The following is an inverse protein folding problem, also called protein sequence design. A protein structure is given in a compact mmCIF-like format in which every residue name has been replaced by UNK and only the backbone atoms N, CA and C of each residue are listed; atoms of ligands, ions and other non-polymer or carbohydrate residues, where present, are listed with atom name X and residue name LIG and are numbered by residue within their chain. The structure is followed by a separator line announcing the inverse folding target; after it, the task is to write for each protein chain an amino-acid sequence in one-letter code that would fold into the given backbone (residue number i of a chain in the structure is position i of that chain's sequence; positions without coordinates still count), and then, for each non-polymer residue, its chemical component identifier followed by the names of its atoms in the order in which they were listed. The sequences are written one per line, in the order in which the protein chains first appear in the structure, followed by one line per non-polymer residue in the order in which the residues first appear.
data_IF_439822528613
#
_entry.id   IF_439822528613
#
_cell.length_a   1.000
_cell.length_b   1.000
_cell.length_c   1.000
_cell.angle_alpha   90.00
_cell.angle_beta   90.00
_cell.angle_gamma   90.00
#
_symmetry.space_group_name_H-M   'P 1'
#
loop_
_entity.id
_entity.type
_entity.pdbx_description
1 polymer ?
#
# COMPACT_ATOMS: atom_id res chain seq x y z
N UNK A 1 17.29 3.47 26.50
CA UNK A 1 16.09 3.52 27.20
C UNK A 1 14.99 2.87 26.50
N UNK A 2 13.70 1.70 27.68
CA UNK A 2 12.72 1.02 26.75
C UNK A 2 11.68 1.77 26.50
N UNK A 3 10.84 1.47 25.26
CA UNK A 3 9.98 2.38 24.99
C UNK A 3 8.80 1.36 25.39
N UNK A 4 7.45 1.81 25.61
CA UNK A 4 6.57 0.75 25.68
C UNK A 4 5.34 0.66 24.62
N UNK A 5 4.75 0.23 24.00
CA UNK A 5 3.92 0.31 23.54
C UNK A 5 2.75 0.55 24.36
N UNK A 6 0.94 0.87 24.03
CA UNK A 6 -0.16 0.94 24.83
C UNK A 6 -0.50 -0.53 24.45
N UNK A 7 -1.15 -1.18 25.73
CA UNK A 7 -2.20 -2.00 25.59
C UNK A 7 -3.25 -2.19 24.31
N UNK A 8 -3.14 -3.07 23.45
CA UNK A 8 -4.31 -3.10 22.41
C UNK A 8 -3.60 -2.55 21.03
N UNK A 9 -2.13 -2.50 21.22
CA UNK A 9 -1.65 -1.77 19.66
C UNK A 9 -1.75 -3.27 19.21
N UNK A 10 -1.40 -2.82 18.05
CA UNK A 10 -1.66 -4.01 16.79
C UNK A 10 0.06 -4.21 16.08
N UNK A 11 0.15 -5.26 16.27
CA UNK A 11 1.61 -6.20 16.12
C UNK A 11 1.53 -6.97 14.56
N UNK A 12 1.09 -6.46 13.80
CA UNK A 12 0.91 -7.22 12.54
C UNK A 12 1.92 -7.53 11.35
N UNK A 13 1.20 -8.36 10.59
CA UNK A 13 2.44 -8.72 9.09
C UNK A 13 1.03 -8.47 8.46
N UNK A 14 1.55 -7.61 6.85
CA UNK A 14 0.68 -7.37 5.59
C UNK A 14 1.01 -8.51 4.64
N UNK A 15 0.31 -8.75 3.79
CA UNK A 15 0.57 -9.78 2.32
C UNK A 15 -0.72 -8.63 1.04
N UNK A 16 -0.73 -9.08 0.15
CA UNK A 16 -1.93 -8.97 -0.75
C UNK A 16 -2.10 -10.43 -1.97
N UNK A 17 -3.42 -10.16 -1.61
CA UNK A 17 -4.12 -11.58 -2.50
C UNK A 17 -3.16 -11.68 -3.79
N UNK A 18 -2.85 -11.09 -4.78
CA UNK A 18 -2.27 -11.11 -5.93
C UNK A 18 -0.86 -12.00 -5.79
N UNK A 19 -0.21 -11.83 -4.56
CA UNK A 19 1.12 -11.87 -4.47
C UNK A 19 1.70 -12.80 -3.32
N UNK A 20 0.44 -13.54 -2.69
CA UNK A 20 0.81 -14.44 -2.27
C UNK A 20 -0.25 -15.89 -2.54
N UNK A 21 -1.01 -15.40 -2.89
CA UNK A 21 -1.99 -16.73 -3.25
C UNK A 21 -1.71 -17.47 -4.22
N UNK A 22 -1.30 -17.05 -4.80
CA UNK A 22 -1.31 -18.33 -6.29
C UNK A 22 -2.66 -18.34 -6.75
N UNK A 23 -2.56 -20.14 -7.67
CA UNK A 23 -3.61 -20.26 -8.39
C UNK A 23 -4.40 -19.32 -8.88
N UNK A 24 -3.86 -18.11 -9.45
CA UNK A 24 -3.66 -17.32 -10.42
C UNK A 24 -5.27 -17.26 -11.51
N UNK A 25 -5.30 -19.09 -12.00
CA UNK A 25 -5.92 -19.06 -12.90
C UNK A 25 -6.76 -20.20 -12.89
N UNK A 26 -6.94 -20.44 -11.20
CA UNK A 26 -7.97 -21.95 -11.02
C UNK A 26 -8.92 -21.19 -9.54
N UNK A 27 -9.98 -22.18 -9.60
CA UNK A 27 -10.96 -22.18 -8.43
C UNK A 27 -11.88 -20.66 -9.35
N UNK A 28 -12.14 -20.70 -10.55
CA UNK A 28 -13.22 -19.84 -11.17
C UNK A 28 -12.57 -18.29 -10.92
N UNK A 29 -11.28 -18.04 -10.67
CA UNK A 29 -10.87 -16.64 -10.49
C UNK A 29 -10.71 -16.19 -12.30
N UNK A 30 -11.26 -14.76 -12.29
CA UNK A 30 -11.17 -14.18 -13.41
C UNK A 30 -9.68 -13.49 -13.64
N UNK A 31 -9.22 -13.21 -14.57
CA UNK A 31 -8.40 -12.16 -14.96
C UNK A 31 -8.16 -11.04 -14.56
N UNK A 32 -6.41 -10.34 -14.30
CA UNK A 32 -5.87 -8.52 -13.91
C UNK A 32 -5.18 -8.29 -14.66
N UNK A 33 -5.15 -7.14 -15.00
CA UNK A 33 -3.81 -6.66 -15.74
C UNK A 33 -2.61 -6.96 -15.84
N UNK A 34 -2.25 -7.74 -14.64
CA UNK A 34 -0.89 -7.91 -14.21
C UNK A 34 -0.11 -9.46 -14.68
N UNK A 35 -1.77 -10.12 -15.03
CA UNK A 35 -1.92 -11.48 -15.58
C UNK A 35 -0.79 -11.32 -17.05
N UNK A 36 -1.34 -10.83 -18.12
CA UNK A 36 -0.87 -10.79 -19.28
C UNK A 36 0.64 -9.65 -19.51
N UNK A 37 0.04 -8.58 -18.70
CA UNK A 37 1.59 -7.50 -18.20
C UNK A 37 2.72 -8.64 -17.97
N UNK A 38 3.07 -9.45 -17.30
CA UNK A 38 3.76 -10.20 -16.28
C UNK A 38 4.32 -11.37 -17.88
N UNK A 39 2.99 -11.93 -18.16
CA UNK A 39 3.29 -12.86 -19.24
C UNK A 39 4.10 -12.52 -20.34
N UNK A 40 3.70 -11.36 -20.98
CA UNK A 40 4.82 -9.94 -21.82
C UNK A 40 5.74 -10.10 -21.71
N UNK A 41 6.08 -9.97 -20.21
CA UNK A 41 7.57 -9.50 -19.95
C UNK A 41 8.53 -10.67 -20.12
N UNK A 42 7.67 -12.42 -19.68
CA UNK A 42 8.41 -13.35 -19.57
C UNK A 42 9.59 -13.48 -18.78
N UNK A 43 9.37 -12.88 -17.34
CA UNK A 43 10.32 -12.48 -16.54
C UNK A 43 9.95 -12.95 -15.16
N UNK A 44 8.60 -12.81 -14.47
CA UNK A 44 8.50 -13.61 -13.08
C UNK A 44 6.60 -14.53 -13.71
N UNK A 45 6.32 -15.20 -12.57
CA UNK A 45 4.88 -15.56 -12.55
C UNK A 45 4.37 -15.45 -11.14
N UNK A 46 3.83 -14.99 -11.03
CA UNK A 46 3.31 -14.93 -9.74
C UNK A 46 2.36 -16.13 -8.90
N UNK A 47 2.39 -17.26 -9.91
CA UNK A 47 2.09 -18.68 -9.64
C UNK A 47 3.32 -19.62 -9.49
N UNK A 48 3.44 -20.21 -8.15
CA UNK A 48 2.56 -20.38 -7.19
C UNK A 48 2.79 -19.34 -6.53
N UNK A 49 3.70 -18.11 -5.96
CA UNK A 49 3.85 -16.95 -5.29
C UNK A 49 4.39 -17.77 -3.82
N UNK A 50 3.57 -17.30 -3.07
CA UNK A 50 3.28 -18.09 -1.56
C UNK A 50 2.91 -18.98 -1.22
N UNK A 51 1.65 -19.52 -1.82
CA UNK A 51 0.82 -20.52 -1.81
C UNK A 51 0.33 -20.54 -0.96
N UNK A 52 0.03 -18.81 -0.39
CA UNK A 52 -1.04 -18.54 0.44
C UNK A 52 -2.43 -19.34 0.12
N UNK A 53 -3.02 -19.41 -0.65
CA UNK A 53 -4.24 -20.07 -0.95
C UNK A 53 -4.26 -21.52 -0.56
N UNK A 54 -3.42 -22.16 -0.73
CA UNK A 54 -3.71 -23.54 0.39
C UNK A 54 -2.61 -23.45 2.06
N UNK A 55 -1.71 -22.70 1.72
CA UNK A 55 -0.92 -22.47 3.19
C UNK A 55 -1.29 -21.26 4.42
N UNK A 56 -2.47 -20.55 3.81
CA UNK A 56 -2.88 -19.90 5.23
C UNK A 56 -3.11 -20.79 6.25
N UNK A 57 -3.54 -22.14 7.16
CA UNK A 57 -3.38 -22.30 7.82
C UNK A 57 -2.09 -22.76 8.63
N UNK A 58 -1.08 -22.86 7.48
CA UNK A 58 0.34 -22.73 8.76
C UNK A 58 0.44 -21.58 8.69
N UNK A 59 0.54 -20.37 8.07
CA UNK A 59 0.95 -19.03 7.42
C UNK A 59 0.14 -18.23 9.00
N UNK A 60 -1.16 -18.82 9.07
CA UNK A 60 -2.03 -18.05 10.27
C UNK A 60 -1.92 -18.32 12.03
N UNK A 61 -0.93 -20.06 11.90
CA UNK A 61 -0.54 -20.71 12.64
C UNK A 61 1.02 -19.93 13.53
N UNK A 62 1.62 -19.38 12.53
CA UNK A 62 2.95 -19.03 12.40
C UNK A 62 2.45 -17.53 13.17
N UNK A 63 1.63 -16.72 12.26
CA UNK A 63 1.09 -15.81 13.22
C UNK A 63 0.71 -15.44 14.49
N UNK A 64 0.15 -16.68 15.59
CA UNK A 64 -0.51 -17.22 16.35
C UNK A 64 1.16 -17.22 17.54
N UNK A 65 1.88 -18.45 16.54
CA UNK A 65 3.23 -18.79 17.50
C UNK A 65 4.46 -17.51 17.75
N UNK A 66 4.11 -16.44 17.02
CA UNK A 66 5.28 -15.49 16.67
C UNK A 66 4.55 -14.19 17.46
N UNK A 67 3.16 -14.04 17.74
CA UNK A 67 2.19 -12.86 18.63
C UNK A 67 1.98 -11.82 17.61
N UNK A 68 2.03 -12.15 16.38
CA UNK A 68 1.28 -11.31 15.29
C UNK A 68 -0.21 -11.80 15.69
N UNK A 69 -0.85 -10.69 16.18
CA UNK A 69 -2.22 -10.11 16.50
C UNK A 69 -2.91 -10.10 15.66
N UNK A 70 -2.69 -9.15 14.41
CA UNK A 70 -3.18 -8.92 13.43
C UNK A 70 -2.62 -9.33 12.00
N UNK A 71 -3.49 -9.64 10.92
CA UNK A 71 -3.27 -10.22 9.78
C UNK A 71 -3.47 -8.82 8.52
N UNK A 72 -2.79 -8.25 7.84
CA UNK A 72 -3.59 -7.69 6.64
C UNK A 72 -3.69 -8.73 5.79
N UNK A 73 -4.85 -8.35 4.98
CA UNK A 73 -4.91 -9.35 3.37
C UNK A 73 -5.69 -8.65 2.65
N UNK A 74 -5.45 -8.57 1.23
CA UNK A 74 -6.76 -8.45 0.39
C UNK A 74 -7.50 -8.98 0.14
N UNK A 75 -8.90 -8.88 -0.75
CA UNK A 75 -9.59 -9.94 -1.44
C UNK A 75 -9.66 -9.25 -2.80
N UNK A 76 -9.06 -10.64 -3.65
CA UNK A 76 -9.11 -10.29 -4.81
C UNK A 76 -10.51 -10.55 -5.48
N UNK A 77 -10.74 -9.13 -6.15
CA UNK A 77 -12.10 -9.09 -6.37
C UNK A 77 -12.46 -9.94 -7.93
N UNK A 78 -11.71 -10.32 -8.21
CA UNK A 78 -12.10 -11.63 -9.37
C UNK A 78 -11.93 -12.87 -9.04
N UNK A 79 -11.99 -13.10 -7.57
CA UNK A 79 -12.50 -14.43 -7.28
C UNK A 79 -13.24 -13.96 -6.32
N UNK A 80 -14.05 -13.20 -6.16
CA UNK A 80 -15.55 -13.23 -6.25
C UNK A 80 -16.22 -12.70 -7.23
N UNK A 81 -16.12 -12.10 -8.32
CA UNK A 81 -16.79 -11.41 -9.55
C UNK A 81 -15.55 -12.09 -10.70
N UNK A 82 -15.73 -13.35 -11.30
CA UNK A 82 -14.42 -13.18 -12.38
C UNK A 82 -14.54 -12.31 -13.43
N UNK A 83 -15.47 -11.39 -13.82
CA UNK A 83 -15.51 -10.28 -14.75
C UNK A 83 -15.71 -9.40 -14.18
N UNK A 84 -15.69 -9.12 -12.90
CA UNK A 84 -15.85 -7.48 -12.07
C UNK A 84 -17.03 -7.45 -11.75
N UNK A 85 -18.31 -8.00 -12.32
CA UNK A 85 -19.37 -7.85 -12.00
C UNK A 85 -20.37 -8.76 -12.67
N UNK A 86 -21.81 -8.94 -12.16
CA UNK A 86 -22.55 -10.24 -12.60
C UNK A 86 -22.52 -11.56 -11.85
N UNK A 87 -21.73 -12.50 -12.38
CA UNK A 87 -21.89 -13.91 -11.68
C UNK A 87 -21.03 -14.13 -10.80
N UNK A 88 -21.31 -14.73 -9.48
CA UNK A 88 -20.89 -15.03 -8.06
C UNK A 88 -19.97 -16.21 -8.86
N UNK A 89 -18.33 -16.31 -7.95
CA UNK A 89 -17.96 -17.42 -8.28
C UNK A 89 -18.02 -17.98 -6.41
N UNK A 90 -18.88 -18.94 -6.00
CA UNK A 90 -19.06 -19.41 -5.02
C UNK A 90 -17.83 -19.70 -4.49
N UNK A 91 -17.28 -20.79 -5.32
CA UNK A 91 -15.47 -20.94 -4.65
C UNK A 91 -14.64 -20.07 -3.93
N UNK A 92 -14.71 -18.85 -4.75
CA UNK A 92 -13.97 -18.11 -3.75
C UNK A 92 -14.51 -17.01 -3.15
N UNK A 93 -16.02 -17.08 -2.44
CA UNK A 93 -16.23 -16.51 -1.39
C UNK A 93 -16.28 -17.43 0.09
N UNK A 94 -16.31 -18.80 -0.34
CA UNK A 94 -15.83 -20.33 0.38
C UNK A 94 -14.47 -19.82 0.83
N UNK A 95 -13.66 -20.09 0.03
CA UNK A 95 -12.07 -19.38 0.50
C UNK A 95 -12.14 -18.58 1.14
N UNK A 96 -12.43 -17.42 1.24
CA UNK A 96 -12.11 -16.25 2.33
C UNK A 96 -13.14 -16.40 3.47
N UNK A 97 -14.45 -17.04 3.53
CA UNK A 97 -14.98 -17.39 5.11
C UNK A 97 -14.34 -18.50 5.63
N UNK A 98 -13.52 -19.63 4.83
CA UNK A 98 -12.23 -20.25 5.14
C UNK A 98 -10.75 -19.99 5.59
N UNK A 99 -10.49 -18.81 5.10
CA UNK A 99 -9.45 -17.68 5.82
C UNK A 99 -9.50 -17.20 7.16
N UNK A 100 -10.58 -16.51 6.92
CA UNK A 100 -11.84 -15.56 8.42
C UNK A 100 -12.07 -16.18 9.56
N UNK A 101 -12.18 -17.43 9.15
CA UNK A 101 -12.81 -18.16 10.16
C UNK A 101 -11.33 -18.82 11.01
N UNK A 102 -10.50 -19.70 9.96
CA UNK A 102 -9.02 -19.86 10.55
C UNK A 102 -8.32 -18.73 11.32
N UNK A 103 -8.52 -17.31 10.94
CA UNK A 103 -7.90 -16.13 11.78
C UNK A 103 -8.20 -16.30 13.05
N UNK A 104 -9.72 -16.32 13.24
CA UNK A 104 -10.76 -16.76 14.52
C UNK A 104 -9.92 -17.47 14.98
N UNK A 105 -9.97 -18.82 14.73
CA UNK A 105 -8.77 -20.17 15.32
C UNK A 105 -8.02 -19.85 16.06
N UNK A 106 -7.01 -18.55 14.80
CA UNK A 106 -5.86 -18.68 15.61
C UNK A 106 -5.84 -17.65 16.43
N UNK A 107 -6.67 -16.79 16.46
CA UNK A 107 -6.87 -15.03 17.95
C UNK A 107 -5.87 -14.73 16.68
N UNK A 108 -6.06 -14.40 15.55
CA UNK A 108 -5.29 -13.33 14.50
C UNK A 108 -6.34 -12.30 13.99
N UNK A 109 -6.69 -11.04 14.30
CA UNK A 109 -7.55 -10.09 13.51
C UNK A 109 -7.24 -9.86 12.41
N UNK A 110 -7.97 -10.50 11.41
CA UNK A 110 -8.31 -10.06 9.23
C UNK A 110 -8.25 -8.08 9.73
N UNK A 111 -7.76 -7.74 8.76
CA UNK A 111 -7.55 -6.40 8.19
C UNK A 111 -7.89 -6.76 6.92
N UNK A 112 -8.90 -5.99 6.51
CA UNK A 112 -9.20 -6.58 4.95
C UNK A 112 -9.30 -5.86 3.77
N UNK A 113 -8.49 -5.30 2.64
CA UNK A 113 -8.51 -4.51 1.77
C UNK A 113 -9.11 -4.77 0.58
N UNK A 114 -10.34 -4.03 0.13
CA UNK A 114 -10.98 -4.80 -1.29
C UNK A 114 -10.16 -4.92 -2.73
N UNK A 115 -8.88 -3.72 -2.40
CA UNK A 115 -8.42 -3.60 -4.02
C UNK A 115 -7.16 -3.50 -3.82
N UNK A 116 -6.09 -4.36 -4.29
CA UNK A 116 -4.67 -4.39 -3.74
C UNK A 116 -3.86 -4.34 -5.17
N UNK A 117 -4.32 -3.31 -5.87
CA UNK A 117 -4.00 -3.48 -7.61
C UNK A 117 -3.85 -4.39 -8.38
N UNK A 118 -5.07 -4.93 -7.88
CA UNK A 118 -6.09 -6.50 -9.19
C UNK A 118 -7.26 -5.94 -9.35
N UNK A 119 -7.51 -5.12 -9.68
CA UNK A 119 -8.74 -4.46 -10.59
C UNK A 119 -9.31 -5.23 -11.65
N UNK A 120 -10.09 -6.13 -11.66
CA UNK A 120 -10.50 -6.75 -12.96
C UNK A 120 -9.99 -6.63 -14.70
N UNK A 121 -9.79 -7.30 -15.26
CA UNK A 121 -9.24 -7.25 -16.46
C UNK A 121 -10.67 -6.90 -17.55
N UNK A 122 -11.50 -7.24 -17.34
CA UNK A 122 -12.82 -6.74 -17.81
C UNK A 122 -13.22 -5.27 -17.78
N UNK A 123 -12.82 -4.54 -17.22
CA UNK A 123 -12.98 -3.26 -17.30
C UNK A 123 -12.03 -2.44 -18.20
N UNK A 124 -11.35 -2.98 -18.50
CA UNK A 124 -10.16 -2.83 -19.52
C UNK A 124 -10.53 -3.09 -21.00
N UNK A 125 -11.57 -3.89 -21.44
CA UNK A 125 -11.98 -4.77 -22.28
C UNK A 125 -12.78 -3.96 -23.02
N UNK A 126 -13.22 -3.97 -24.46
CA UNK A 126 -14.25 -2.91 -25.26
C UNK A 126 -14.26 -1.31 -25.02
N UNK A 127 -13.10 -1.08 -25.03
CA UNK A 127 -12.46 0.32 -24.53
C UNK A 127 -13.07 1.27 -23.80
N UNK A 128 -12.74 0.04 -22.00
CA UNK A 128 -12.80 0.71 -20.62
C UNK A 128 -11.42 0.90 -20.48
N UNK A 129 -11.33 1.73 -19.72
CA UNK A 129 -9.52 2.05 -19.21
C UNK A 129 -9.50 1.94 -17.51
N UNK A 130 -10.17 1.26 -16.77
CA UNK A 130 -10.21 0.95 -15.67
C UNK A 130 -10.84 1.97 -14.90
N UNK A 131 -10.46 2.58 -13.96
CA UNK A 131 -11.15 3.48 -13.09
C UNK A 131 -10.74 5.02 -13.65
N UNK A 132 -10.53 5.42 -14.98
CA UNK A 132 -10.29 6.08 -15.91
C UNK A 132 -12.11 6.40 -16.22
N UNK A 133 -12.68 5.16 -16.37
CA UNK A 133 -14.11 4.77 -16.64
C UNK A 133 -15.03 4.74 -15.45
N UNK A 134 -15.82 6.00 -15.72
CA UNK A 134 -16.67 6.50 -14.52
C UNK A 134 -17.56 5.27 -13.87
N UNK A 135 -18.05 4.27 -14.87
CA UNK A 135 -18.63 3.32 -14.39
C UNK A 135 -18.16 2.00 -13.52
N UNK A 136 -16.87 2.12 -13.61
CA UNK A 136 -16.07 1.39 -12.53
C UNK A 136 -15.80 1.92 -11.12
N UNK A 137 -16.53 2.70 -11.03
CA UNK A 137 -16.66 3.73 -9.66
C UNK A 137 -17.85 2.75 -8.95
N UNK A 138 -19.40 2.59 -10.04
CA UNK A 138 -20.30 2.29 -9.44
C UNK A 138 -20.06 0.67 -9.19
N UNK A 139 -19.70 -0.25 -9.80
CA UNK A 139 -19.45 -1.02 -9.99
C UNK A 139 -18.28 -2.21 -8.62
N UNK A 140 -17.25 -0.68 -8.30
CA UNK A 140 -16.41 -0.99 -7.32
C UNK A 140 -17.52 -0.95 -5.75
N UNK A 141 -18.60 0.14 -5.85
CA UNK A 141 -19.18 0.53 -4.91
C UNK A 141 -19.95 -1.13 -4.46
N UNK A 142 -20.43 -1.85 -5.78
CA UNK A 142 -21.36 -2.90 -5.76
C UNK A 142 -20.63 -3.77 -5.20
N UNK A 143 -19.74 -4.11 -5.66
CA UNK A 143 -18.50 -4.92 -4.94
C UNK A 143 -18.32 -5.03 -3.44
N UNK A 144 -17.71 -3.72 -2.78
CA UNK A 144 -17.62 -3.16 -1.58
C UNK A 144 -18.93 -3.73 -0.97
N UNK A 145 -20.16 -3.08 -1.11
CA UNK A 145 -21.17 -3.32 -0.88
C UNK A 145 -21.81 -4.86 -0.41
N UNK A 146 -21.49 -5.65 -1.66
CA UNK A 146 -21.42 -7.31 -1.56
C UNK A 146 -20.45 -8.20 -0.15
N UNK A 147 -19.13 -7.53 0.07
CA UNK A 147 -18.29 -7.82 0.61
C UNK A 147 -18.69 -7.58 1.97
N UNK A 148 -18.98 -6.12 2.36
CA UNK A 148 -19.42 -6.35 3.55
C UNK A 148 -20.72 -6.57 4.23
N UNK A 149 -21.54 -7.41 3.44
CA UNK A 149 -22.72 -8.16 3.48
C UNK A 149 -22.33 -9.77 3.87
N UNK A 150 -21.30 -9.70 2.25
CA UNK A 150 -21.33 -11.55 2.80
C UNK A 150 -20.28 -11.72 4.36
N UNK A 151 -19.44 -10.99 4.25
CA UNK A 151 -17.77 -11.54 5.39
C UNK A 151 -18.49 -10.20 6.75
N UNK A 152 -19.24 -10.33 7.82
CA UNK A 152 -19.83 -10.17 8.86
C UNK A 152 -19.03 -10.70 9.96
N UNK A 153 -17.96 -11.48 9.70
CA UNK A 153 -17.09 -11.65 10.46
C UNK A 153 -15.69 -10.38 10.66
N UNK A 154 -15.62 -9.70 9.12
CA UNK A 154 -14.26 -8.79 9.31
C UNK A 154 -15.14 -7.71 9.88
N UNK A 155 -14.27 -6.92 10.63
CA UNK A 155 -14.47 -5.88 10.93
C UNK A 155 -13.38 -4.35 10.93
N UNK A 156 -12.36 -4.53 10.24
CA UNK A 156 -11.49 -3.83 9.39
C UNK A 156 -11.52 -3.80 8.36
N UNK A 157 -11.89 -2.93 7.66
CA UNK A 157 -11.96 -2.61 6.15
C UNK A 157 -10.80 -1.58 5.41
N UNK A 158 -10.55 -2.04 4.74
CA UNK A 158 -9.70 -0.96 3.77
C UNK A 158 -10.52 -0.53 2.33
N UNK A 159 -10.81 0.19 1.50
CA UNK A 159 -11.14 0.05 0.23
C UNK A 159 -10.14 -0.20 -0.85
N UNK A 160 -8.89 1.15 -0.84
CA UNK A 160 -8.04 0.78 -1.75
C UNK A 160 -6.57 0.00 -1.24
N UNK A 161 -5.72 0.07 -1.32
CA UNK A 161 -3.83 0.12 -1.07
C UNK A 161 -3.68 0.88 -2.14
N UNK A 162 -3.03 2.17 -1.72
CA UNK A 162 -1.77 3.04 -2.35
C UNK A 162 -2.03 3.24 -3.62
N UNK A 163 -3.15 4.07 -3.75
CA UNK A 163 -4.05 4.87 -5.43
C UNK A 163 -2.88 5.62 -6.15
N UNK A 164 -1.80 6.21 -5.41
CA UNK A 164 -0.41 7.03 -5.55
C UNK A 164 0.39 5.82 -6.42
N UNK A 165 0.59 4.68 -5.70
CA UNK A 165 1.36 3.65 -6.27
C UNK A 165 0.87 3.29 -7.44
N UNK A 166 -0.44 3.03 -7.70
CA UNK A 166 -1.26 3.00 -9.11
C UNK A 166 -1.31 3.73 -10.43
N UNK A 167 -0.85 4.87 -9.90
CA UNK A 167 -1.40 6.21 -11.05
C UNK A 167 0.30 6.02 -11.25
N UNK A 168 1.38 6.10 -10.07
CA UNK A 168 2.91 6.30 -10.33
C UNK A 168 3.23 5.42 -11.61
N UNK A 169 2.96 3.72 -11.25
CA UNK A 169 3.40 2.69 -12.12
C UNK A 169 2.93 2.84 -13.40
N UNK A 170 1.40 2.81 -13.06
CA UNK A 170 0.88 2.86 -14.47
C UNK A 170 0.73 4.40 -15.17
N UNK A 171 0.76 5.22 -15.07
CA UNK A 171 1.13 6.58 -15.84
C UNK A 171 2.04 7.56 -15.86
N UNK A 172 2.88 7.43 -14.82
CA UNK A 172 3.97 8.32 -14.54
C UNK A 172 5.59 7.69 -15.32
N UNK A 173 5.61 6.41 -14.40
CA UNK A 173 6.90 5.32 -14.73
C UNK A 173 6.94 4.56 -15.67
N UNK A 174 5.16 3.88 -15.78
CA UNK A 174 4.82 3.06 -17.16
C UNK A 174 5.60 1.24 -17.22
N UNK A 175 6.29 1.24 -15.91
CA UNK A 175 6.25 -0.06 -15.37
C UNK A 175 5.36 -1.03 -14.71
N UNK A 176 3.93 -0.82 -15.10
CA UNK A 176 3.13 -1.50 -14.62
C UNK A 176 1.55 -1.31 -15.68
N UNK A 177 0.75 -2.03 -15.35
CA UNK A 177 -0.08 -2.34 -16.90
C UNK A 177 -0.79 -0.87 -17.05
N UNK A 178 -0.58 -0.93 -18.21
CA UNK A 178 -0.77 0.28 -19.31
C UNK A 178 0.30 0.75 -19.71
N UNK A 179 1.21 0.65 -18.77
CA UNK A 179 2.50 0.86 -19.22
C UNK A 179 2.99 2.42 -19.93
N UNK A 180 2.07 3.25 -19.93
CA UNK A 180 2.29 4.62 -20.43
C UNK A 180 2.78 5.44 -19.56
N UNK A 181 4.02 6.77 -19.65
CA UNK A 181 4.59 7.17 -18.86
C UNK A 181 4.73 8.63 -19.22
N UNK A 182 5.13 9.02 -17.97
CA UNK A 182 4.59 10.80 -18.35
C UNK A 182 2.93 11.43 -18.19
N UNK A 183 2.34 11.02 -18.17
CA UNK A 183 0.61 11.16 -18.35
C UNK A 183 -0.12 11.60 -17.20
N UNK A 184 0.63 12.76 -17.01
CA UNK A 184 0.16 13.07 -15.13
C UNK A 184 -1.27 13.52 -15.12
N UNK A 185 -2.08 14.07 -16.39
CA UNK A 185 -3.44 13.93 -16.81
C UNK A 185 -4.19 12.54 -15.95
N UNK A 186 -3.70 11.72 -16.78
CA UNK A 186 -4.13 10.61 -16.44
C UNK A 186 -3.72 9.85 -15.13
N UNK A 187 -2.98 9.90 -14.11
CA UNK A 187 -2.11 9.72 -13.08
C UNK A 187 -3.38 10.29 -11.87
N UNK A 188 -3.24 11.40 -12.19
CA UNK A 188 -3.93 12.17 -11.31
C UNK A 188 -5.78 12.11 -11.41
N UNK A 189 -6.25 12.09 -12.79
CA UNK A 189 -7.96 11.74 -13.10
C UNK A 189 -8.05 9.88 -12.36
N UNK A 190 -7.04 9.30 -12.38
CA UNK A 190 -7.43 7.83 -11.51
C UNK A 190 -7.43 8.25 -10.55
N UNK A 191 -6.67 8.83 -9.81
CA UNK A 191 -6.43 8.92 -8.24
C UNK A 191 -7.90 9.75 -7.84
N UNK A 192 -8.55 10.52 -8.87
CA UNK A 192 -9.14 11.27 -8.15
C UNK A 192 -10.58 10.41 -8.30
N UNK A 193 -10.37 9.11 -9.25
CA UNK A 193 -12.04 8.58 -9.77
C UNK A 193 -11.90 7.61 -8.21
N UNK A 194 -10.45 6.71 -8.39
CA UNK A 194 -10.56 5.88 -6.72
C UNK A 194 -10.89 6.61 -5.47
N UNK A 195 -10.56 7.83 -5.59
CA UNK A 195 -10.93 8.61 -4.23
C UNK A 195 -12.42 8.73 -3.96
N UNK A 196 -13.04 9.28 -5.41
CA UNK A 196 -14.57 8.93 -5.35
C UNK A 196 -15.11 7.86 -5.42
N UNK A 197 -14.85 6.80 -5.69
CA UNK A 197 -15.30 5.87 -5.29
C UNK A 197 -14.86 5.02 -3.72
N UNK A 198 -14.21 5.03 -3.09
CA UNK A 198 -13.87 4.87 -1.72
C UNK A 198 -15.25 5.95 -1.20
N UNK A 199 -14.97 6.90 -1.56
CA UNK A 199 -15.96 7.99 -0.70
C UNK A 199 -17.04 7.35 -0.67
N UNK A 200 -18.05 6.81 -1.10
CA UNK A 200 -19.03 6.38 -1.75
C UNK A 200 -18.77 5.23 -1.11
N UNK A 201 -18.13 4.21 -1.01
CA UNK A 201 -18.07 2.61 -0.50
C UNK A 201 -17.63 3.37 1.05
N UNK A 202 -17.16 4.32 1.54
CA UNK A 202 -17.47 4.76 2.98
C UNK A 202 -19.02 4.93 3.22
N UNK A 203 -19.08 6.17 2.73
CA UNK A 203 -20.80 6.15 2.60
C UNK A 203 -21.47 5.26 2.42
N UNK A 204 -21.65 4.36 2.16
CA UNK A 204 -22.25 2.71 1.60
C UNK A 204 -22.18 1.96 2.63
N UNK A 205 -20.84 1.81 3.29
CA UNK A 205 -21.12 0.91 4.86
C UNK A 205 -21.47 1.75 5.94
N UNK A 206 -21.38 2.97 5.97
CA UNK A 206 -22.18 3.69 7.42
C UNK A 206 -24.12 3.28 7.67
N UNK A 207 -24.32 3.71 5.74
CA UNK A 207 -25.01 4.07 5.34
C UNK A 207 -26.83 2.44 5.32
N UNK A 208 -25.56 1.45 5.12
CA UNK A 208 -25.58 0.63 5.52
C UNK A 208 -25.92 -0.50 7.48
N UNK A 209 -25.51 0.29 7.44
CA UNK A 209 -25.29 0.06 9.11
C UNK A 209 -24.00 -1.21 9.78
N UNK A 210 -23.31 -1.35 8.76
CA UNK A 210 -22.10 -2.55 9.15
C UNK A 210 -21.36 -2.29 10.12
N UNK A 211 -21.27 -3.73 10.77
CA UNK A 211 -20.14 -3.03 12.05
C UNK A 211 -19.07 -3.11 11.74
N UNK A 212 -17.97 -2.22 12.51
CA UNK A 212 -16.64 -1.79 12.62
C UNK A 212 -15.85 -0.88 12.11
N UNK A 213 -15.12 -0.82 11.45
CA UNK A 213 -14.32 0.81 11.10
C UNK A 213 -13.87 0.58 9.40
N UNK A 214 -13.96 1.15 8.65
CA UNK A 214 -13.60 1.61 7.30
C UNK A 214 -12.66 2.47 7.22
N UNK A 215 -11.54 2.23 6.12
CA UNK A 215 -10.33 3.75 6.30
C UNK A 215 -10.05 2.95 4.48
N UNK A 216 -9.35 3.66 4.46
CA UNK A 216 -8.60 3.71 2.54
C UNK A 216 -6.54 3.45 3.26
N UNK A 217 -5.85 3.17 2.66
CA UNK A 217 -4.88 2.83 2.60
C UNK A 217 -3.59 3.56 1.65
N UNK A 218 -3.13 4.20 1.85
CA UNK A 218 -2.52 4.90 1.24
C UNK A 218 -0.53 5.15 1.31
N UNK A 219 0.44 5.32 0.12
CA UNK A 219 1.57 5.20 0.23
C UNK A 219 1.96 7.13 0.22
N UNK A 220 2.46 7.11 1.15
CA UNK A 220 3.22 8.43 1.72
C UNK A 220 4.25 8.33 1.94
N UNK A 221 4.66 9.31 1.17
CA UNK A 221 6.17 9.24 1.11
C UNK A 221 6.77 11.17 1.23
N UNK A 222 7.68 10.91 3.02
CA UNK A 222 8.02 12.38 2.98
C UNK A 222 9.11 13.04 1.89
N UNK A 223 8.34 14.51 1.44
CA UNK A 223 9.47 15.23 0.89
C UNK A 223 10.22 15.93 0.96
N UNK A 224 11.31 16.20 0.99
CA UNK A 224 12.41 17.49 1.45
C UNK A 224 13.28 17.74 0.47
N UNK A 225 13.30 19.04 0.24
CA UNK A 225 14.64 19.56 -0.20
C UNK A 225 15.59 19.16 0.09
N UNK A 226 16.58 19.23 -0.80
CA UNK A 226 17.94 18.54 -0.85
C UNK A 226 19.02 19.66 -0.26
N UNK A 227 19.05 21.15 -0.78
CA UNK A 227 19.02 21.79 0.07
C UNK A 227 17.97 22.85 0.57
N UNK A 228 18.29 22.77 2.16
CA UNK A 228 17.13 23.38 3.05
C UNK A 228 17.06 24.46 3.39
N UNK A 229 17.94 25.38 2.38
CA UNK A 229 17.91 26.75 2.16
C UNK A 229 17.16 27.34 0.88
N UNK A 230 17.36 26.42 -0.20
CA UNK A 230 17.11 26.79 -1.34
C UNK A 230 15.62 26.67 -1.46
N UNK A 231 15.17 28.40 -1.92
CA UNK A 231 13.27 28.08 -2.54
C UNK A 231 12.91 27.42 -3.48
N UNK A 232 14.19 26.83 -4.63
CA UNK A 232 13.56 26.21 -5.53
C UNK A 232 13.07 25.10 -5.29
N UNK A 233 14.31 24.45 -4.11
CA UNK A 233 14.21 22.54 -3.79
C UNK A 233 13.18 22.77 -3.00
N UNK A 234 12.85 23.66 -2.46
CA UNK A 234 11.39 23.65 -1.67
C UNK A 234 10.29 23.62 -2.38
N UNK A 235 10.05 24.44 -3.46
CA UNK A 235 8.85 24.48 -4.15
C UNK A 235 9.14 22.95 -4.92
N UNK A 236 10.29 22.26 -5.61
CA UNK A 236 10.24 21.15 -6.09
C UNK A 236 9.39 19.87 -5.47
N UNK A 237 10.35 19.67 -3.70
CA UNK A 237 9.68 19.11 -2.63
C UNK A 237 8.09 19.37 -2.47
N UNK A 238 7.29 20.66 -2.54
CA UNK A 238 6.26 21.01 -2.62
C UNK A 238 5.60 20.31 -3.78
N UNK A 239 5.39 20.33 -4.94
CA UNK A 239 5.52 19.86 -5.78
C UNK A 239 4.98 17.96 -6.23
N UNK A 240 6.23 17.85 -6.09
CA UNK A 240 6.51 16.56 -5.92
C UNK A 240 5.37 15.82 -4.75
N UNK A 241 5.16 16.34 -3.48
CA UNK A 241 3.98 16.15 -2.49
C UNK A 241 2.67 16.15 -2.77
N UNK A 242 2.50 17.09 -3.97
CA UNK A 242 1.25 17.13 -4.34
C UNK A 242 0.66 15.70 -4.84
N UNK A 243 1.79 15.03 -5.75
CA UNK A 243 1.43 13.86 -6.23
C UNK A 243 1.18 12.86 -5.48
N UNK A 244 2.41 12.59 -4.33
CA UNK A 244 2.01 11.00 -3.79
C UNK A 244 1.29 11.17 -2.44
N UNK A 245 1.14 12.52 -1.68
CA UNK A 245 0.62 12.69 -0.74
C UNK A 245 -0.83 13.35 -0.28
N UNK A 246 -0.47 14.94 -1.09
CA UNK A 246 -1.57 15.61 -0.43
C UNK A 246 -2.58 15.33 -1.63
N UNK A 247 -2.64 15.12 -2.65
CA UNK A 247 -3.84 14.77 -3.37
C UNK A 247 -4.48 13.72 -2.81
N UNK A 248 -4.02 12.92 -2.44
CA UNK A 248 -5.21 11.41 -1.64
C UNK A 248 -5.36 12.28 -0.08
N UNK A 249 -4.83 12.87 0.81
CA UNK A 249 -4.68 13.20 2.18
C UNK A 249 -6.21 14.23 2.27
N UNK A 250 -5.66 15.72 0.95
CA UNK A 250 -6.82 16.52 0.98
C UNK A 250 -8.08 16.06 0.63
N UNK A 251 -8.59 14.63 -0.38
CA UNK A 251 -9.67 14.05 -0.73
C UNK A 251 -10.19 13.28 0.56
N UNK A 252 -9.69 12.29 1.16
CA UNK A 252 -9.88 11.64 2.61
C UNK A 252 -10.02 12.25 3.93
N UNK A 253 -9.24 13.15 3.93
CA UNK A 253 -9.31 13.94 5.47
C UNK A 253 -9.87 15.41 5.41
N UNK A 254 -9.72 16.06 4.18
CA UNK A 254 -10.28 17.42 4.02
C UNK A 254 -11.66 17.27 3.09
N UNK A 255 -12.06 16.23 2.95
CA UNK A 255 -13.13 16.04 1.65
C UNK A 255 -13.08 17.17 0.59
N UNK A 256 -12.16 17.54 0.38
CA UNK A 256 -12.24 18.47 -0.79
C UNK A 256 -10.35 18.79 -1.29
N UNK A 257 -10.07 19.11 -2.30
CA UNK A 257 -8.72 19.34 -2.82
C UNK A 257 -8.52 20.94 -2.47
N UNK A 258 -7.49 21.28 -1.65
CA UNK A 258 -7.01 22.15 -1.08
C UNK A 258 -6.78 22.95 -2.66
N UNK A 259 -7.02 24.56 -2.67
CA UNK A 259 -6.78 25.54 -3.82
C UNK A 259 -5.14 25.37 -4.33
N UNK A 260 -4.63 24.87 -3.72
CA UNK A 260 -3.13 25.11 -4.27
C UNK A 260 -2.59 23.53 -4.60
N UNK A 261 -3.27 22.52 -4.22
CA UNK A 261 -3.11 21.41 -4.26
C UNK A 261 -3.79 21.02 -5.69
N UNK A 262 -5.50 21.63 -6.07
CA UNK A 262 -5.89 21.64 -6.86
C UNK A 262 -5.38 21.83 -8.37
N UNK A 263 -4.42 23.43 -8.23
CA UNK A 263 -3.49 24.37 -8.82
C UNK A 263 -2.37 23.74 -9.31
N UNK A 264 -1.49 22.73 -8.79
CA UNK A 264 -0.49 22.27 -9.01
C UNK A 264 -1.05 20.75 -9.75
N UNK A 265 -1.73 20.14 -9.31
CA UNK A 265 -2.28 19.16 -10.30
C UNK A 265 -2.58 19.73 -11.67
N UNK A 266 -3.78 20.29 -11.65
CA UNK A 266 -3.72 20.66 -12.59
C UNK A 266 -2.68 22.02 -13.70
N UNK A 267 -2.01 22.03 -12.95
CA UNK A 267 -0.61 23.03 -13.91
C UNK A 267 -0.07 21.46 -14.37
N UNK A 268 0.43 20.48 -13.94
CA UNK A 268 1.00 19.20 -14.16
C UNK A 268 0.10 17.94 -14.99
N UNK A 269 -1.21 18.50 -15.04
CA UNK A 269 -1.83 17.89 -16.16
C UNK A 269 -1.59 18.40 -17.10
N UNK A 270 -1.69 19.75 -17.21
CA UNK A 270 -1.40 20.79 -18.72
C UNK A 270 -0.67 20.43 -19.39
N UNK A 271 0.78 20.28 -17.96
CA UNK A 271 2.32 19.95 -18.77
C UNK A 271 1.88 18.27 -19.30
N UNK A 272 1.39 17.44 -18.82
CA UNK A 272 0.97 16.18 -19.64
C UNK A 272 -0.12 16.22 -20.70
N UNK A 273 -0.18 17.57 -21.31
CA UNK A 273 -1.21 17.38 -22.29
C UNK A 273 -2.71 17.36 -22.31
N UNK A 274 -3.04 16.96 -21.04
CA UNK A 274 -4.11 16.75 -20.98
C UNK A 274 -5.33 18.05 -19.42
N UNK A 275 -6.17 17.35 -19.28
CA UNK A 275 -7.21 17.98 -18.43
C UNK A 275 -7.53 17.03 -17.24
N UNK A 276 -8.36 17.64 -15.70
CA UNK A 276 -8.54 17.09 -14.79
C UNK A 276 -9.78 17.56 -15.01
N UNK A 277 -11.27 16.33 -14.78
CA UNK A 277 -12.40 16.22 -14.63
C UNK A 277 -12.66 16.02 -13.46
N UNK A 278 -13.14 17.00 -12.28
CA UNK A 278 -13.07 17.19 -10.80
C UNK A 278 -14.84 17.82 -10.78
N UNK A 279 -15.80 17.15 -11.02
CA UNK A 279 -17.26 17.29 -10.58
C UNK A 279 -17.27 17.77 -9.15
N UNK A 280 -18.54 19.05 -9.12
CA UNK A 280 -19.08 19.12 -8.00
C UNK A 280 -19.78 18.02 -7.29
N UNK A 281 -20.47 16.71 -7.86
CA UNK A 281 -20.94 15.80 -7.22
C UNK A 281 -19.81 15.21 -6.47
N UNK A 282 -18.68 15.04 -7.51
CA UNK A 282 -17.60 14.02 -6.69
C UNK A 282 -16.86 15.01 -5.43
N UNK A 283 -16.83 16.36 -5.17
CA UNK A 283 -16.50 16.57 -4.33
C UNK A 283 -17.41 16.52 -3.38
N UNK A 284 -18.63 16.64 -3.40
CA UNK A 284 -19.99 16.67 -2.53
C UNK A 284 -20.04 14.72 -2.09
N UNK A 285 -19.53 14.05 -2.75
CA UNK A 285 -19.12 12.46 -2.13
C UNK A 285 -18.23 12.57 -1.15
N UNK A 286 -17.02 13.01 -1.85
CA UNK A 286 -15.55 13.57 -0.73
C UNK A 286 -16.24 14.18 0.77
N UNK A 287 -17.07 14.72 0.29
CA UNK A 287 -17.14 15.95 1.48
C UNK A 287 -18.12 14.82 2.38
N UNK A 288 -19.21 14.40 1.84
CA UNK A 288 -20.39 13.22 2.79
C UNK A 288 -19.66 12.36 3.31
N UNK A 289 -18.40 11.96 3.15
CA UNK A 289 -17.93 10.52 3.57
C UNK A 289 -17.36 11.03 4.73
N UNK A 290 -16.18 12.23 4.85
CA UNK A 290 -15.38 12.42 5.58
C UNK A 290 -15.69 12.47 7.20
N UNK A 291 -16.80 12.47 7.75
CA UNK A 291 -16.79 12.61 9.21
C UNK A 291 -16.99 10.74 9.22
N UNK A 292 -16.88 9.72 8.53
CA UNK A 292 -17.28 8.29 8.24
C UNK A 292 -15.99 7.47 7.89
N UNK A 293 -15.11 8.42 7.56
CA UNK A 293 -13.56 7.83 7.81
C UNK A 293 -12.77 6.94 8.87
N UNK A 294 -12.93 6.18 9.45
CA UNK A 294 -12.38 5.64 10.43
C UNK A 294 -11.18 5.56 11.11
N UNK A 295 -10.41 5.39 9.93
CA UNK A 295 -8.93 5.34 10.00
C UNK A 295 -8.49 5.44 8.81
N UNK A 296 -6.94 5.70 8.64
CA UNK A 296 -6.42 5.75 7.44
C UNK A 296 -4.80 5.02 7.78
N UNK A 297 -4.90 4.30 6.79
CA UNK A 297 -3.59 3.20 6.76
C UNK A 297 -2.17 3.68 6.25
N UNK A 298 -1.47 4.20 6.67
CA UNK A 298 0.01 4.64 5.54
C UNK A 298 1.00 3.45 5.80
N UNK A 299 1.37 2.98 4.18
CA UNK A 299 2.59 2.48 4.06
C UNK A 299 3.39 3.68 3.75
N UNK A 300 4.58 3.18 4.07
CA UNK A 300 5.82 4.08 4.01
C UNK A 300 6.98 3.38 3.91
N UNK A 301 8.08 3.54 3.33
CA UNK A 301 9.71 2.86 3.22
C UNK A 301 10.48 4.11 3.23
N UNK A 302 10.06 4.77 2.30
CA UNK A 302 11.20 5.82 1.90
C UNK A 302 11.26 7.23 1.72
N UNK A 303 12.01 7.85 1.73
CA UNK A 303 11.65 10.08 1.34
C UNK A 303 12.06 9.78 0.10
N UNK A 304 11.85 11.49 -0.44
CA UNK A 304 12.66 11.94 -1.00
C UNK A 304 13.51 13.12 -0.73
N UNK A 305 14.35 13.24 -1.27
CA UNK A 305 14.90 14.95 -1.41
C UNK A 305 15.17 15.45 -2.91
N UNK A 306 14.51 16.48 -2.84
CA UNK A 306 14.17 17.00 -4.25
C UNK A 306 15.07 18.34 -4.22
N UNK A 307 15.48 18.34 -5.37
CA UNK A 307 16.30 19.11 -5.97
C UNK A 307 15.40 19.75 -7.42
N UNK A 308 15.31 21.53 -7.20
CA UNK A 308 15.15 21.89 -8.94
C UNK A 308 16.16 21.79 -9.49
N UNK A 309 15.51 21.08 -10.93
CA UNK A 309 16.54 20.81 -12.13
C UNK A 309 15.65 20.84 -13.02
N UNK A 310 15.80 22.03 -14.24
CA UNK A 310 15.78 21.66 -15.56
C UNK A 310 16.13 20.45 -16.34
N UNK A 311 15.05 19.35 -17.55
CA UNK A 311 15.66 18.76 -17.97
C UNK A 311 14.31 18.11 -18.85
N UNK A 312 14.49 16.72 -19.43
CA UNK A 312 13.34 16.27 -19.70
C UNK A 312 13.34 14.89 -18.93
N UNK A 313 11.99 14.12 -18.90
CA UNK A 313 11.71 13.05 -18.00
C UNK A 313 12.71 12.00 -18.09
N UNK A 314 12.65 11.46 -17.03
CA UNK A 314 13.73 10.76 -16.93
C UNK A 314 13.23 9.48 -15.27
N UNK A 315 13.09 8.86 -15.47
CA UNK A 315 12.91 8.13 -14.45
C UNK A 315 12.91 6.08 -14.70
N UNK A 316 13.49 5.75 -13.84
CA UNK A 316 14.37 4.22 -13.88
C UNK A 316 13.83 4.01 -12.31
N UNK A 317 13.11 3.25 -12.37
CA UNK A 317 13.14 2.00 -10.92
C UNK A 317 14.09 0.68 -10.48
N UNK A 318 15.17 0.96 -9.84
CA UNK A 318 16.03 -0.52 -9.52
C UNK A 318 14.97 -1.67 -9.86
N UNK A 319 14.86 -2.73 -10.60
CA UNK A 319 14.16 -3.46 -10.78
C UNK A 319 15.16 -5.09 -10.05
N UNK A 320 16.57 -4.47 -9.96
CA UNK A 320 17.14 -5.91 -9.87
C UNK A 320 18.26 -5.99 -8.11
N UNK A 321 17.79 -5.01 -8.08
CA UNK A 321 18.96 -4.92 -6.71
C UNK A 321 20.40 -4.41 -6.92
N UNK A 322 20.75 -3.91 -8.02
CA UNK A 322 22.17 -2.95 -8.69
C UNK A 322 21.72 -1.74 -8.11
N UNK A 323 22.52 -1.65 -6.77
CA UNK A 323 22.88 -0.21 -6.24
C UNK A 323 23.25 0.81 -7.04
N UNK A 324 22.58 2.31 -7.04
CA UNK A 324 22.90 3.13 -7.73
C UNK A 324 22.11 2.93 -9.27
N UNK A 325 21.12 2.10 -9.20
CA UNK A 325 20.77 2.35 -10.67
C UNK A 325 19.49 3.48 -11.16
N UNK A 326 18.43 3.64 -9.81
CA UNK A 326 17.63 4.30 -9.76
C UNK A 326 17.94 5.77 -10.36
N UNK A 327 17.18 6.11 -11.08
CA UNK A 327 16.82 7.84 -11.56
C UNK A 327 15.43 8.44 -11.44
N UNK A 328 15.39 9.23 -10.78
CA UNK A 328 13.99 10.09 -10.86
C UNK A 328 14.29 11.50 -11.25
N UNK A 329 13.56 11.94 -12.29
CA UNK A 329 13.41 13.08 -12.86
C UNK A 329 12.15 13.33 -13.46
N UNK A 330 11.38 14.31 -12.85
CA UNK A 330 9.72 14.34 -13.73
C UNK A 330 10.06 15.88 -13.79
N UNK A 331 9.96 16.13 -14.97
CA UNK A 331 9.61 17.69 -15.94
C UNK A 331 7.89 18.59 -14.97
N UNK A 332 9.23 19.81 -14.12
CA UNK A 332 8.01 20.85 -13.98
C UNK A 332 7.76 20.25 -12.39
N UNK A 333 8.76 19.22 -11.95
CA UNK A 333 9.13 19.18 -10.53
C UNK A 333 10.32 19.02 -10.44
N UNK A 334 11.18 18.41 -10.66
CA UNK A 334 13.03 18.15 -10.36
C UNK A 334 13.10 16.91 -10.35
N UNK A 335 14.28 16.79 -9.77
CA UNK A 335 15.57 15.48 -9.67
C UNK A 335 15.13 15.28 -8.34
N UNK A 336 14.78 13.55 -7.72
CA UNK A 336 15.05 13.30 -6.84
C UNK A 336 16.83 12.70 -6.26
N UNK A 337 17.23 12.95 -5.24
CA UNK A 337 18.55 12.69 -5.30
C UNK A 337 19.04 11.82 -3.60
N UNK A 338 20.07 11.06 -3.93
CA UNK A 338 20.15 10.73 -2.55
C UNK A 338 21.23 11.64 -1.76
N UNK A 339 21.00 12.04 -0.08
CA UNK A 339 21.67 13.23 0.42
C UNK A 339 22.83 12.47 0.83
N UNK A 340 23.74 13.01 1.16
CA UNK A 340 25.38 12.86 1.34
C UNK A 340 24.85 12.33 3.12
N UNK A 341 25.31 10.97 3.12
CA UNK A 341 25.34 10.80 4.53
C UNK A 341 24.38 9.74 5.16
N UNK A 342 23.29 10.02 3.97
CA UNK A 342 21.76 8.75 4.22
C UNK A 342 21.73 7.46 3.45
N UNK A 343 21.45 6.93 4.38
CA UNK A 343 21.96 5.34 3.66
C UNK A 343 20.83 5.10 3.07
N UNK A 344 21.11 4.04 1.77
CA UNK A 344 20.01 3.52 0.93
C UNK A 344 19.74 2.11 0.96
N UNK A 345 19.12 1.02 0.68
CA UNK A 345 18.94 -0.33 0.57
C UNK A 345 19.72 -0.66 -1.09
N UNK A 346 19.70 -1.56 -1.39
CA UNK A 346 20.19 -2.14 -2.58
C UNK A 346 19.07 -1.91 -3.77
N UNK A 347 18.35 -1.60 -3.88
CA UNK A 347 17.00 -1.33 -3.99
C UNK A 347 17.33 0.55 -4.46
N UNK A 348 17.99 1.25 -3.74
CA UNK A 348 18.28 2.39 -3.99
C UNK A 348 17.11 3.32 -3.26
N UNK A 349 16.38 2.78 -2.22
CA UNK A 349 15.34 3.51 -1.27
C UNK A 349 15.98 4.03 -0.13
N UNK A 350 16.17 5.15 0.30
CA UNK A 350 16.71 5.86 1.02
C UNK A 350 16.10 5.69 2.64
N UNK A 351 16.80 5.45 3.55
CA UNK A 351 16.33 4.68 4.23
C UNK A 351 16.25 6.09 5.71
N UNK A 352 15.37 6.39 5.48
CA UNK A 352 15.33 7.85 6.63
C UNK A 352 14.41 7.50 7.76
N UNK A 353 14.53 7.11 8.64
CA UNK A 353 13.36 6.70 9.52
C UNK A 353 12.62 7.90 10.45
N UNK A 354 13.39 8.91 10.83
CA UNK A 354 12.57 9.96 11.01
C UNK A 354 11.99 10.72 10.44
N UNK A 355 11.76 10.46 8.64
CA UNK A 355 10.64 10.91 7.65
C UNK A 355 8.90 10.48 8.48
N UNK A 356 9.50 8.45 9.02
CA UNK A 356 7.97 8.55 9.20
C UNK A 356 7.12 9.15 10.15
N UNK A 357 8.28 10.10 11.67
CA UNK A 357 7.59 10.79 12.44
C UNK A 357 6.96 11.53 11.55
N UNK A 358 7.76 12.48 10.88
CA UNK A 358 7.49 13.40 10.10
C UNK A 358 6.07 13.58 9.90
N UNK A 359 6.18 12.72 8.79
CA UNK A 359 4.51 12.44 8.36
C UNK A 359 3.62 12.14 8.96
N UNK A 360 4.11 11.44 10.37
CA UNK A 360 2.93 10.97 10.85
C UNK A 360 2.24 12.68 11.47
N UNK A 361 3.23 13.10 12.77
CA UNK A 361 3.38 14.46 12.99
C UNK A 361 2.25 15.49 12.24
N UNK A 362 2.99 15.51 10.66
CA UNK A 362 2.08 16.26 9.98
C UNK A 362 0.43 15.73 9.68
N UNK A 363 0.56 14.56 9.48
CA UNK A 363 -1.28 14.40 9.46
C UNK A 363 -1.75 14.65 10.50
N UNK A 364 -1.24 15.07 11.95
CA UNK A 364 -1.93 15.63 12.70
C UNK A 364 -2.06 16.94 12.70
N UNK A 365 -1.29 17.69 12.60
CA UNK A 365 -1.38 19.05 12.41
C UNK A 365 -2.12 19.35 11.73
N UNK A 366 -1.94 18.82 10.00
CA UNK A 366 -2.35 19.87 8.78
C UNK A 366 -3.73 18.81 8.25
N UNK A 367 -3.83 17.82 8.80
CA UNK A 367 -5.37 17.28 8.63
C UNK A 367 -6.45 16.73 10.19
N UNK A 368 -6.80 17.84 10.51
CA UNK A 368 -7.32 17.46 11.99
C UNK A 368 -8.42 16.89 11.96
N UNK A 369 -9.55 16.17 10.55
CA UNK A 369 -10.54 15.28 10.89
C UNK A 369 -10.07 13.52 10.84
N UNK A 370 -8.39 13.41 11.14
CA UNK A 370 -7.58 12.40 11.40
C UNK A 370 -8.45 11.81 12.42
N UNK A 371 -9.11 10.63 12.47
CA UNK A 371 -9.29 9.56 13.60
C UNK A 371 -8.35 8.95 14.41
N UNK A 372 -7.90 7.78 13.54
CA UNK A 372 -6.62 6.55 13.96
C UNK A 372 -5.89 6.56 12.85
N UNK A 373 -4.74 6.00 13.25
CA UNK A 373 -3.63 5.79 11.69
C UNK A 373 -3.47 4.32 11.90
N UNK A 374 -3.24 3.55 11.39
CA UNK A 374 -2.41 2.51 11.29
C UNK A 374 -1.75 2.25 10.45
N UNK A 375 0.24 2.33 10.30
CA UNK A 375 0.83 1.92 9.59
C UNK A 375 0.79 0.56 9.30
N UNK A 376 0.43 0.52 8.27
CA UNK A 376 -0.39 -0.77 7.49
C UNK A 376 0.68 -1.47 6.58
N UNK A 377 1.79 -0.75 6.33
CA UNK A 377 2.90 -1.68 5.75
C UNK A 377 4.44 -0.46 6.28
N UNK A 378 5.26 -1.27 6.58
CA UNK A 378 6.61 -1.11 6.48
C UNK A 378 7.75 -1.75 6.59
N UNK A 379 8.70 -1.89 5.36
CA UNK A 379 9.60 -2.58 5.80
C UNK A 379 10.92 -2.55 4.81
N UNK A 380 11.78 -3.66 5.13
CA UNK A 380 13.07 -3.42 3.99
C UNK A 380 13.16 -4.69 3.21
N UNK A 381 12.66 -4.44 1.71
CA UNK A 381 13.43 -5.87 0.97
C UNK A 381 14.82 -6.08 1.17
N UNK A 382 15.57 -6.98 1.09
CA UNK A 382 16.65 -7.95 1.49
C UNK A 382 17.16 -8.55 0.89
N UNK A 383 18.28 -8.47 0.48
CA UNK A 383 18.72 -10.41 0.03
C UNK A 383 19.19 -11.29 1.35
N UNK A 384 18.10 -11.96 1.18
CA UNK A 384 18.37 -13.33 2.19
C UNK A 384 19.47 -14.21 1.99
N UNK A 385 20.06 -14.67 2.82
CA UNK A 385 21.33 -15.74 2.73
C UNK A 385 20.76 -16.53 3.90
N UNK A 386 20.47 -17.79 3.17
CA UNK A 386 19.67 -19.02 3.42
C UNK A 386 20.48 -20.08 4.27
N UNK A 387 21.24 -20.30 4.84
CA UNK A 387 22.32 -20.93 5.69
C UNK A 387 21.63 -21.67 6.59
N UNK A 388 21.94 -23.43 6.58
CA UNK A 388 21.25 -24.40 7.50
C UNK A 388 20.54 -24.37 8.16
N UNK A 389 18.82 -23.57 7.12
CA UNK A 389 17.70 -23.40 7.75
C UNK A 389 17.21 -22.05 8.58
N UNK A 390 18.24 -21.33 8.61
CA UNK A 390 18.45 -19.94 9.07
C UNK A 390 18.77 -19.00 8.35
N UNK A 391 18.02 -17.62 8.41
CA UNK A 391 18.29 -16.80 8.46
C UNK A 391 18.57 -15.64 8.99
N UNK A 392 19.96 -14.72 9.23
CA UNK A 392 20.44 -13.81 10.01
C UNK A 392 20.18 -12.57 9.22
N UNK A 393 18.69 -11.37 9.41
CA UNK A 393 18.59 -10.44 9.02
C UNK A 393 19.00 -9.48 10.00
N UNK A 394 20.10 -9.31 10.43
CA UNK A 394 20.28 -8.12 11.23
C UNK A 394 19.69 -6.76 10.79
N UNK A 395 19.78 -6.34 9.37
CA UNK A 395 19.91 -4.87 8.98
C UNK A 395 18.36 -4.77 8.97
N UNK A 396 17.21 -6.37 8.73
CA UNK A 396 16.10 -5.61 8.38
C UNK A 396 15.34 -5.38 10.05
N UNK A 397 16.15 -5.74 10.95
CA UNK A 397 16.21 -5.91 12.78
C UNK A 397 16.23 -4.60 12.61
N UNK A 398 17.16 -3.99 12.33
CA UNK A 398 17.84 -2.54 12.69
C UNK A 398 16.49 -1.09 11.75
N UNK A 399 16.40 -1.74 10.82
CA UNK A 399 15.56 -0.92 10.22
C UNK A 399 14.51 -0.71 10.84
N UNK A 400 13.50 -2.13 11.03
CA UNK A 400 12.14 -1.74 11.79
C UNK A 400 12.23 -1.31 13.37
N UNK A 401 12.95 -1.75 14.08
CA UNK A 401 13.85 -0.82 15.69
C UNK A 401 13.60 0.43 14.87
N UNK A 402 14.52 0.80 14.41
CA UNK A 402 14.86 2.44 14.50
C UNK A 402 13.05 3.06 13.60
N UNK A 403 12.35 2.81 12.67
CA UNK A 403 11.25 3.03 12.37
C UNK A 403 9.79 3.23 13.39
N UNK A 404 10.02 1.97 14.08
CA UNK A 404 9.19 1.49 15.20
C UNK A 404 9.28 3.29 16.41
N UNK A 405 10.65 3.20 16.85
CA UNK A 405 11.15 3.86 17.60
C UNK A 405 10.77 5.36 17.67
N UNK A 406 10.93 6.03 15.99
CA UNK A 406 10.17 6.80 15.40
C UNK A 406 8.52 7.31 15.49
N UNK A 407 8.08 5.91 15.49
CA UNK A 407 6.37 5.92 15.53
C UNK A 407 6.30 5.75 17.52
N UNK A 408 6.82 5.24 18.12
CA UNK A 408 6.87 6.05 19.30
C UNK A 408 6.66 7.57 19.88
N UNK A 409 7.88 7.71 19.02
CA UNK A 409 8.01 9.40 19.49
C UNK A 409 6.61 10.03 19.04
N UNK A 410 6.39 9.82 17.63
CA UNK A 410 5.19 10.33 17.24
C UNK A 410 3.72 10.02 18.27
N UNK A 411 3.82 8.75 18.87
CA UNK A 411 2.20 8.48 20.05
C UNK A 411 2.83 9.32 21.13
N UNK A 412 3.99 9.30 21.59
CA UNK A 412 4.46 10.53 23.06
C UNK A 412 4.10 12.07 22.55
N UNK A 413 3.88 12.60 21.13
CA UNK A 413 3.62 13.79 20.90
C UNK A 413 1.99 13.51 20.46
N UNK A 414 1.52 12.92 20.79
CA UNK A 414 -0.09 12.32 20.30
C UNK A 414 -0.55 12.39 19.39
N UNK A 415 0.04 11.31 18.53
CA UNK A 415 -0.79 11.40 17.08
C UNK A 415 -0.99 9.54 17.30
N UNK A 416 -2.18 9.42 17.20
CA UNK A 416 -2.99 8.01 17.38
C UNK A 416 -2.50 7.41 16.47
N UNK A 417 -1.58 6.29 16.52
CA UNK A 417 -1.51 5.16 15.95
C UNK A 417 -2.15 4.25 16.98
N UNK A 418 -2.32 2.76 16.06
CA UNK A 418 -3.36 2.07 16.96
C UNK A 418 -2.36 1.05 16.23
N UNK A 419 -1.48 0.69 15.47
CA UNK A 419 -0.97 -0.63 15.59
C UNK A 419 0.25 -0.36 13.90
N UNK A 420 0.85 -1.60 14.23
CA UNK A 420 1.95 -1.39 12.92
C UNK A 420 2.30 -2.93 12.26
N UNK A 421 2.03 -2.95 10.76
CA UNK A 421 1.99 -3.82 10.37
C UNK A 421 3.48 -4.12 9.06
N UNK A 422 4.04 -5.16 9.47
CA UNK A 422 5.59 -5.44 8.72
C UNK A 422 5.07 -5.27 7.29
N UNK A 423 5.40 -5.21 6.62
CA UNK A 423 5.42 -5.91 5.07
C UNK A 423 6.68 -6.05 4.94
N UNK A 424 6.79 -7.52 4.82
CA UNK A 424 5.60 -8.77 5.06
C UNK A 424 6.07 -9.44 5.81
N UNK A 425 4.31 -10.32 5.89
CA UNK A 425 4.49 -11.53 7.33
C UNK A 425 5.39 -12.40 6.33
N UNK A 426 5.20 -13.04 5.36
CA UNK A 426 6.09 -14.08 4.75
C UNK A 426 6.70 -13.48 3.26
N UNK A 427 7.63 -13.79 3.12
CA UNK A 427 8.30 -13.53 1.49
C UNK A 427 7.08 -14.18 0.58
N UNK A 428 7.24 -13.27 -0.65
CA UNK A 428 5.65 -13.00 -1.79
C UNK A 428 6.82 -12.33 -2.59
N UNK A 429 5.45 -12.64 -3.82
CA UNK A 429 5.87 -12.01 -5.26
C UNK A 429 5.95 -10.68 -5.25
N UNK A 430 6.93 -9.83 -5.70
CA UNK A 430 7.13 -8.34 -5.95
C UNK A 430 7.02 -8.08 -7.28
N UNK A 431 5.94 -7.50 -7.20
CA UNK A 431 5.29 -6.83 -8.34
C UNK A 431 6.62 -6.76 -10.07
N UNK A 432 7.27 -5.83 -9.69
CA UNK A 432 8.35 -6.04 -10.61
C UNK A 432 9.76 -6.30 -10.85
N UNK A 433 9.87 -7.03 -9.33
CA UNK A 433 11.45 -7.96 -8.59
C UNK A 433 11.23 -9.29 -8.81
N UNK A 434 9.66 -10.14 -8.91
CA UNK A 434 9.44 -11.24 -8.39
C UNK A 434 9.76 -11.84 -7.36
N UNK A 435 11.04 -12.77 -7.24
CA UNK A 435 11.01 -13.40 -6.01
C UNK A 435 12.69 -12.91 -5.82
N UNK A 436 13.36 -12.22 -5.84
CA UNK A 436 14.33 -11.71 -5.69
C UNK A 436 14.75 -10.68 -4.71
N UNK A 437 13.49 -10.01 -4.42
CA UNK A 437 13.04 -8.44 -3.38
C UNK A 437 12.11 -8.89 -2.21
N UNK A 438 13.10 -10.00 -0.83
CA UNK A 438 12.37 -10.34 -0.03
C UNK A 438 12.00 -9.43 1.02
N UNK A 439 10.91 -9.86 1.94
CA UNK A 439 10.49 -8.74 2.80
C UNK A 439 10.34 -9.09 4.28
N UNK A 440 10.12 -10.39 3.79
CA UNK A 440 8.75 -10.98 5.24
C UNK A 440 9.97 -11.61 6.31
N UNK A 441 9.08 -11.36 6.98
CA UNK A 441 9.63 -12.02 8.77
C UNK A 441 9.54 -13.60 8.68
N UNK A 442 8.86 -14.59 7.70
CA UNK A 442 8.85 -15.30 7.48
C UNK A 442 9.61 -15.82 6.47
N UNK A 443 10.85 -16.75 5.92
CA UNK A 443 11.23 -16.93 4.52
C UNK A 443 10.35 -17.86 4.00
N UNK A 444 10.47 -18.18 2.53
CA UNK A 444 9.82 -19.10 1.96
C UNK A 444 10.80 -19.71 0.80
N UNK A 445 10.84 -20.74 1.16
CA UNK A 445 11.13 -21.45 -0.09
C UNK A 445 10.53 -21.53 -1.01
N UNK A 446 10.51 -21.18 -2.55
CA UNK A 446 9.48 -20.83 -3.27
C UNK A 446 9.43 -22.53 -4.47
N UNK A 447 10.61 -22.94 -4.01
CA UNK A 447 10.39 -24.79 -4.66
C UNK A 447 9.84 -25.42 -4.12
N UNK A 448 9.55 -25.87 -2.48
CA UNK A 448 9.08 -26.19 -1.70
C UNK A 448 7.81 -25.82 -0.63
N UNK A 449 7.57 -24.67 -0.91
CA UNK A 449 6.63 -23.75 0.09
C UNK A 449 7.13 -24.43 1.63
N UNK A 450 7.48 -24.65 2.23
CA UNK A 450 8.13 -24.27 3.43
C UNK A 450 8.46 -22.87 3.86
N UNK A 451 8.00 -22.56 4.50
CA UNK A 451 8.35 -21.19 5.77
C UNK A 451 9.53 -21.92 6.87
N UNK A 452 10.56 -20.81 6.93
CA UNK A 452 11.56 -20.32 7.62
C UNK A 452 11.27 -19.30 8.76
N UNK A 453 11.23 -19.21 9.88
CA UNK A 453 11.49 -18.10 10.97
C UNK A 453 12.65 -17.23 10.85
N UNK A 454 12.66 -15.98 10.30
CA UNK A 454 14.23 -15.07 10.12
C UNK A 454 14.52 -14.84 11.49
N UNK A 455 15.69 -14.51 11.83
CA UNK A 455 15.98 -13.52 13.25
C UNK A 455 15.14 -12.23 13.45
N UNK A 456 14.11 -11.82 12.23
CA UNK A 456 13.52 -10.80 12.46
C UNK A 456 11.97 -11.13 13.00
N UNK A 457 11.91 -12.35 12.60
CA UNK A 457 10.48 -12.76 13.03
C UNK A 457 10.72 -13.26 14.64
N UNK A 458 11.51 -13.69 15.02
CA UNK A 458 12.14 -13.98 16.63
C UNK A 458 12.03 -12.61 17.44
N UNK A 459 12.98 -11.64 16.45
CA UNK A 459 13.05 -10.09 17.58
C UNK A 459 11.19 -9.64 17.49
N UNK A 460 11.06 -9.37 16.25
CA UNK A 460 9.25 -9.17 16.20
C UNK A 460 8.63 -9.68 17.33
N UNK A 461 8.22 -11.22 17.47
CA UNK A 461 7.52 -11.94 18.20
C UNK A 461 7.96 -11.46 19.61
N UNK A 462 9.30 -11.29 20.17
CA UNK A 462 9.87 -10.70 21.15
C UNK A 462 9.37 -9.18 21.67
N UNK A 463 8.87 -8.12 20.95
CA UNK A 463 8.43 -7.23 20.85
C UNK A 463 6.62 -7.22 21.03
N UNK A 464 6.25 -8.30 19.96
CA UNK A 464 4.99 -8.26 20.24
C UNK A 464 4.23 -9.07 21.71
N UNK A 465 5.26 -10.03 21.72
CA UNK A 465 4.86 -10.77 23.38
C UNK A 465 4.55 -9.09 24.84
N UNK A 466 6.10 -8.75 24.48
CA UNK A 466 6.32 -7.66 25.92
C UNK A 466 5.66 -6.32 25.46
N UNK A 467 5.57 -5.61 24.32
CA UNK A 467 4.88 -4.62 24.16
C UNK A 467 6.39 -3.56 24.18
N UNK A 468 7.39 -4.02 24.35
CA UNK A 468 9.13 -3.57 24.52
C UNK A 468 9.58 -3.23 23.71
N UNK A 469 9.77 -1.90 22.76
CA UNK A 469 10.88 -1.77 21.71
C UNK A 469 12.30 -1.67 22.66
N UNK A 470 12.75 -1.96 22.75
CA UNK A 470 14.44 -2.35 22.94
C UNK A 470 15.59 -1.62 22.50
N UNK A 471 16.29 -0.50 22.90
CA UNK A 471 17.32 0.50 21.89
C UNK A 471 18.41 -0.16 21.23
#
# INVERSE_FOLDING_TARGET
MTRQFSEGFVYGGATAAYQVEGETRAHGKGKVPWDDFLAAQGRFSPDPASDFYNSYPVDLELCKRFGVNGIRVSIAWTRIFPAGTGTLNQEGVDFYHALFAECERCGVVPYVTLDHFDTPEAFYEDGGEGFLTRSTIDAFVDYAVFCFTEFPEVKHWFTFNEIPATAEGSFIVGNWPHGEKYRLDKAFQLMHNMMVAHARAVSAFHDGGYEGEIGIVQNLEPKYPLDPNSAEDAEAARIADVINNRWVLDATLRGHYAPDTLAAATKLAHIAGGELDVRDEDVAALTAALPHCDCLGVNTYKCQFLRSAEGENDIHHNGTGDKGSSRWFLKGVGESCVREGVPTTDWDWIIYPEGLYDLLTRIKNDYPNYKKIYVTENGMGYKDDFENGFIDDAPRIDYLRQHLTWIHRAIEGGVNVAGYFVWSLQDQFSWTNGYNKRYGLFYVDFETQKRYPKASAYWFKNLAETGRLES
#
